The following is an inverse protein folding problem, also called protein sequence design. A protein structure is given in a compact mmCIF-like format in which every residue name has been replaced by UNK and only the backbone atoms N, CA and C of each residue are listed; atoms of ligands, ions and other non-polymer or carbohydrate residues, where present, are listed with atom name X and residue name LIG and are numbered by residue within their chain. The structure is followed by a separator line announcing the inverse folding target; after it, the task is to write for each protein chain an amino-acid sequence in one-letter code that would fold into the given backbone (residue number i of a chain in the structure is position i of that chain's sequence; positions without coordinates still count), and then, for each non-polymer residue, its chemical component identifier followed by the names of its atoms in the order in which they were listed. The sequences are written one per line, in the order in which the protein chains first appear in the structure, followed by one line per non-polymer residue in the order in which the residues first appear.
data_IF_495633787786
#
_entry.id   IF_495633787786
#
_cell.length_a   1.000
_cell.length_b   1.000
_cell.length_c   1.000
_cell.angle_alpha   90.00
_cell.angle_beta   90.00
_cell.angle_gamma   90.00
#
_symmetry.space_group_name_H-M   'P 1'
#
loop_
_entity.id
_entity.type
_entity.pdbx_description
1 polymer ?
#
# COMPACT_ATOMS: atom_id res chain seq x y z
N UNK A 1 23.62 22.57 -12.61
CA UNK A 1 23.06 22.15 -11.71
C UNK A 1 22.18 21.06 -11.69
N UNK A 2 21.51 21.20 -13.44
CA UNK A 2 20.09 20.05 -14.05
C UNK A 2 20.77 18.65 -14.05
N UNK A 3 22.29 18.77 -14.71
CA UNK A 3 23.28 17.48 -15.10
C UNK A 3 24.05 17.02 -13.49
N UNK A 4 23.95 17.93 -12.66
CA UNK A 4 24.05 17.13 -11.34
C UNK A 4 22.85 16.48 -10.58
N UNK A 5 21.57 16.86 -10.96
CA UNK A 5 20.89 16.12 -10.27
C UNK A 5 20.36 14.62 -10.67
N UNK A 6 20.31 14.75 -11.99
CA UNK A 6 20.23 13.76 -13.11
C UNK A 6 20.69 12.58 -12.96
N UNK A 7 22.35 13.04 -12.82
CA UNK A 7 23.29 11.86 -12.50
C UNK A 7 23.65 11.02 -11.14
N UNK A 8 22.83 12.03 -9.84
CA UNK A 8 22.49 11.65 -8.40
C UNK A 8 21.67 10.39 -8.95
N UNK A 9 20.61 10.99 -9.50
CA UNK A 9 19.26 10.16 -9.19
C UNK A 9 19.10 8.69 -10.46
N UNK A 10 20.43 9.15 -11.12
CA UNK A 10 20.03 7.59 -12.10
C UNK A 10 21.58 6.87 -11.45
N UNK A 11 22.55 7.52 -10.28
CA UNK A 11 23.56 6.69 -10.04
C UNK A 11 22.92 5.28 -9.26
N UNK A 12 23.83 4.05 -9.49
CA UNK A 12 23.40 2.75 -9.43
C UNK A 12 23.36 2.53 -7.90
N UNK A 13 22.24 2.38 -6.79
CA UNK A 13 22.31 1.87 -5.51
C UNK A 13 21.77 0.63 -5.59
N UNK A 14 22.30 -0.16 -4.34
CA UNK A 14 21.22 -1.44 -3.87
C UNK A 14 20.52 -1.78 -3.90
N UNK A 15 19.45 -2.43 -4.47
CA UNK A 15 18.21 -3.36 -4.42
C UNK A 15 17.73 -3.46 -3.00
N UNK A 16 18.66 -3.92 -2.06
CA UNK A 16 18.10 -4.41 -1.04
C UNK A 16 16.96 -3.93 -0.38
N UNK A 17 17.04 -1.92 0.01
CA UNK A 17 16.17 -1.56 0.71
C UNK A 17 14.35 -1.98 0.10
N UNK A 18 14.39 -2.12 -1.78
CA UNK A 18 13.38 -2.07 -1.94
C UNK A 18 12.97 -3.58 -2.15
N UNK A 19 13.93 -4.39 -1.59
CA UNK A 19 13.86 -5.99 -1.34
C UNK A 19 12.86 -6.45 -0.16
N UNK A 20 13.67 -5.50 0.91
CA UNK A 20 13.06 -5.57 2.57
C UNK A 20 11.95 -5.12 2.42
N UNK A 21 11.59 -3.57 1.57
CA UNK A 21 9.93 -3.08 1.73
C UNK A 21 9.22 -4.18 1.39
N UNK A 22 9.69 -5.05 -0.16
CA UNK A 22 8.76 -6.10 -0.64
C UNK A 22 8.46 -7.04 0.62
N UNK A 23 9.31 -7.65 1.19
CA UNK A 23 8.90 -8.66 2.00
C UNK A 23 7.92 -8.21 3.03
N UNK A 24 8.20 -7.09 3.82
CA UNK A 24 7.73 -6.42 4.83
C UNK A 24 6.49 -5.67 4.57
N UNK A 25 5.61 -5.28 3.28
CA UNK A 25 4.75 -4.67 2.62
C UNK A 25 3.81 -6.24 2.24
N UNK A 26 4.59 -6.89 2.12
CA UNK A 26 3.53 -8.37 1.67
C UNK A 26 3.13 -9.00 3.15
N UNK A 27 4.11 -9.16 3.97
CA UNK A 27 3.60 -9.67 5.16
C UNK A 27 2.48 -8.88 6.28
N UNK A 28 3.00 -7.72 6.12
CA UNK A 28 2.57 -6.92 6.86
C UNK A 28 0.57 -7.04 6.38
N UNK A 29 0.74 -6.89 5.02
CA UNK A 29 -0.48 -6.83 4.47
C UNK A 29 -1.27 -8.07 5.09
N UNK A 30 -1.08 -8.77 4.33
CA UNK A 30 -1.27 -10.33 4.75
C UNK A 30 -1.93 -10.60 6.19
N UNK A 31 -1.06 -9.63 7.41
CA UNK A 31 -1.67 -10.18 8.81
C UNK A 31 -2.70 -9.17 8.93
N UNK A 32 -2.65 -8.23 8.19
CA UNK A 32 -4.29 -6.96 8.35
C UNK A 32 -5.12 -8.13 7.80
N UNK A 33 -5.11 -8.29 6.35
CA UNK A 33 -6.67 -9.03 5.80
C UNK A 33 -6.56 -10.00 6.70
N UNK A 34 -5.84 -10.87 7.41
CA UNK A 34 -6.16 -12.41 7.80
C UNK A 34 -6.74 -11.31 9.53
N UNK A 35 -6.33 -10.52 10.28
CA UNK A 35 -6.97 -9.91 11.40
C UNK A 35 -8.25 -8.93 10.93
N UNK A 36 -8.44 -8.55 9.73
CA UNK A 36 -10.00 -8.00 9.17
C UNK A 36 -10.75 -9.13 9.49
N UNK A 37 -11.03 -10.14 8.46
CA UNK A 37 -11.47 -11.45 8.67
C UNK A 37 -11.69 -11.64 10.15
N UNK A 38 -10.47 -12.40 10.74
CA UNK A 38 -10.85 -12.89 11.91
C UNK A 38 -11.79 -11.52 12.87
N UNK A 39 -11.57 -10.61 12.40
CA UNK A 39 -12.15 -9.28 13.63
C UNK A 39 -13.90 -9.83 13.46
N UNK A 40 -14.38 -10.34 12.46
CA UNK A 40 -15.81 -10.23 11.53
C UNK A 40 -15.81 -8.82 10.87
N UNK A 41 -14.45 -8.05 10.86
CA UNK A 41 -14.78 -6.53 10.26
C UNK A 41 -15.50 -6.50 8.89
N UNK A 42 -15.37 -7.54 7.96
CA UNK A 42 -16.80 -7.56 6.62
C UNK A 42 -17.81 -7.78 7.34
N UNK A 43 -18.30 -8.48 7.54
CA UNK A 43 -19.46 -8.46 8.12
C UNK A 43 -19.99 -7.24 9.00
N UNK A 44 -19.22 -6.58 9.53
CA UNK A 44 -19.81 -5.35 10.56
C UNK A 44 -19.65 -4.14 9.54
N UNK A 45 -18.51 -4.09 8.53
CA UNK A 45 -18.96 -2.67 8.10
C UNK A 45 -19.15 -3.03 6.71
N UNK A 46 -19.32 -3.94 6.06
CA UNK A 46 -19.65 -3.81 4.86
C UNK A 46 -21.39 -4.76 4.59
N UNK A 47 -21.62 -5.78 5.39
CA UNK A 47 -22.96 -6.71 4.96
C UNK A 47 -23.94 -6.12 5.71
N UNK A 48 -24.03 -5.79 7.37
CA UNK A 48 -24.67 -5.80 7.82
C UNK A 48 -25.33 -3.85 7.82
N UNK A 49 -24.72 -3.23 7.77
CA UNK A 49 -25.18 -1.40 7.66
C UNK A 49 -25.75 -1.62 6.32
N UNK A 50 -27.03 -0.81 6.23
CA UNK A 50 -27.57 -0.30 5.45
C UNK A 50 -27.14 0.31 4.22
N UNK A 51 -26.57 1.19 4.66
CA UNK A 51 -26.19 2.28 3.78
C UNK A 51 -24.59 2.23 4.02
N UNK A 52 -24.01 2.69 2.71
CA UNK A 52 -22.62 2.79 2.82
C UNK A 52 -22.55 4.50 2.29
N UNK A 53 -21.71 5.18 2.83
CA UNK A 53 -21.32 6.54 2.24
C UNK A 53 -20.08 6.37 1.15
N UNK A 54 -20.56 6.53 -0.11
CA UNK A 54 -19.39 6.49 -1.65
C UNK A 54 -18.77 7.55 -1.43
N UNK A 55 -17.59 7.68 -2.07
CA UNK A 55 -17.02 8.58 -2.33
C UNK A 55 -17.56 9.33 -3.43
N UNK A 56 -16.74 11.02 -3.99
CA UNK A 56 -17.67 11.43 -5.08
C UNK A 56 -16.56 10.73 -6.24
N UNK A 57 -17.94 10.51 -7.41
CA UNK A 57 -17.78 9.95 -8.70
C UNK A 57 -17.72 8.37 -8.68
N UNK A 58 -17.46 7.70 -7.26
CA UNK A 58 -17.73 5.82 -7.07
C UNK A 58 -18.89 5.77 -6.32
N UNK A 59 -20.12 5.89 -6.97
CA UNK A 59 -21.26 5.91 -6.24
C UNK A 59 -21.80 4.44 -6.72
N UNK A 60 -20.91 3.96 -8.14
CA UNK A 60 -21.47 2.86 -8.60
C UNK A 60 -20.60 1.51 -8.13
N UNK A 61 -19.43 1.95 -6.91
CA UNK A 61 -18.86 1.15 -5.74
C UNK A 61 -19.70 0.16 -4.98
N UNK A 62 -19.99 -0.65 -4.94
CA UNK A 62 -20.79 -1.35 -3.85
C UNK A 62 -20.44 -2.83 -2.92
N UNK A 63 -20.40 -3.35 -2.04
CA UNK A 63 -19.65 -4.23 -1.25
C UNK A 63 -20.57 -5.45 -2.14
N UNK A 64 -19.67 -6.17 -2.29
CA UNK A 64 -20.20 -7.52 -2.91
C UNK A 64 -20.93 -8.39 -1.77
N UNK A 65 -21.84 -9.19 -2.55
CA UNK A 65 -22.58 -10.22 -1.53
C UNK A 65 -21.90 -10.87 -0.55
N UNK A 66 -21.88 -11.76 -0.05
CA UNK A 66 -21.70 -12.86 0.61
C UNK A 66 -21.83 -14.00 -0.22
N UNK A 67 -20.82 -14.79 -0.07
CA UNK A 67 -19.46 -15.11 0.59
C UNK A 67 -18.52 -14.16 -0.17
N UNK A 68 -18.63 -13.44 -1.36
CA UNK A 68 -17.49 -13.00 -2.54
C UNK A 68 -16.99 -11.74 -1.99
N UNK A 69 -17.29 -10.95 -1.13
CA UNK A 69 -16.92 -9.68 -0.15
C UNK A 69 -15.42 -10.49 0.45
N UNK A 70 -16.04 -11.41 1.23
CA UNK A 70 -15.01 -12.06 2.21
C UNK A 70 -13.91 -12.99 1.32
N UNK A 71 -14.19 -13.16 0.24
CA UNK A 71 -13.29 -13.66 -0.49
C UNK A 71 -12.06 -13.18 -1.18
N UNK A 72 -12.61 -11.69 -1.49
CA UNK A 72 -11.98 -10.54 -1.95
C UNK A 72 -10.64 -10.68 -0.43
N UNK A 73 -11.17 -10.09 0.45
CA UNK A 73 -10.06 -10.68 1.45
C UNK A 73 -8.73 -11.33 1.32
N UNK A 74 -9.72 -12.51 0.96
CA UNK A 74 -8.83 -13.86 1.60
C UNK A 74 -7.78 -13.55 -0.08
N UNK A 75 -8.17 -13.51 -1.03
CA UNK A 75 -7.90 -13.49 -2.10
C UNK A 75 -6.51 -12.42 -2.48
N UNK A 76 -6.53 -11.02 -1.54
CA UNK A 76 -5.80 -10.18 -1.15
C UNK A 76 -4.98 -10.59 -0.15
N UNK A 77 -4.67 -11.54 1.11
CA UNK A 77 -4.20 -12.08 1.74
C UNK A 77 -3.40 -13.09 1.06
N UNK A 78 -3.43 -13.54 0.04
CA UNK A 78 -2.58 -15.20 -0.60
C UNK A 78 -1.54 -14.05 -2.08
N UNK A 79 -2.44 -12.79 -2.61
CA UNK A 79 -1.34 -12.07 -3.13
C UNK A 79 -0.59 -11.61 -2.69
N UNK A 80 -0.51 -10.96 -1.34
CA UNK A 80 0.33 -10.22 -0.52
C UNK A 80 1.44 -11.08 0.00
N UNK A 81 0.72 -12.61 0.16
CA UNK A 81 2.06 -13.25 0.39
C UNK A 81 2.82 -13.67 -1.13
N UNK A 82 2.46 -13.76 -2.28
CA UNK A 82 3.15 -13.83 -3.41
C UNK A 82 3.54 -12.72 -4.03
N UNK A 83 3.28 -11.30 -3.30
CA UNK A 83 4.18 -9.85 -3.07
C UNK A 83 5.38 -10.42 -2.36
N UNK A 84 5.07 -10.54 -1.04
CA UNK A 84 6.58 -10.57 -0.14
C UNK A 84 7.56 -11.94 -0.61
N UNK A 85 6.95 -13.21 -1.49
CA UNK A 85 7.86 -14.19 -2.01
C UNK A 85 8.94 -13.54 -3.43
N UNK A 86 7.41 -12.51 -3.71
CA UNK A 86 8.54 -11.78 -4.71
C UNK A 86 7.54 -13.05 -6.30
N UNK A 87 6.95 -13.62 -5.99
CA UNK A 87 6.46 -14.24 -7.07
C UNK A 87 5.12 -14.15 -7.81
N UNK A 88 5.28 -14.09 -8.99
CA UNK A 88 4.23 -12.84 -10.24
C UNK A 88 4.08 -11.79 -9.85
N UNK A 89 5.15 -10.89 -9.43
CA UNK A 89 5.00 -9.91 -8.88
C UNK A 89 4.17 -8.38 -9.63
N UNK A 90 4.62 -8.25 -11.06
CA UNK A 90 3.79 -7.13 -11.54
C UNK A 90 2.25 -7.50 -11.25
N UNK A 91 2.02 -9.12 -11.56
CA UNK A 91 0.67 -8.77 -11.61
C UNK A 91 0.29 -9.23 -10.52
N UNK A 92 1.07 -9.34 -9.15
CA UNK A 92 0.26 -9.40 -7.83
C UNK A 92 0.08 -7.74 -7.03
N UNK A 93 1.34 -7.34 -7.44
CA UNK A 93 1.01 -5.91 -7.11
C UNK A 93 -0.03 -4.92 -7.38
N UNK A 94 -0.84 -5.17 -9.09
CA UNK A 94 -1.72 -4.62 -9.70
C UNK A 94 -3.17 -5.17 -9.51
N UNK A 95 -3.34 -6.38 -8.97
CA UNK A 95 -4.08 -6.99 -8.28
C UNK A 95 -4.24 -6.78 -6.86
N UNK A 96 -3.11 -6.83 -5.78
CA UNK A 96 -2.89 -6.22 -4.76
C UNK A 96 -4.16 -4.43 -4.70
N UNK A 97 -3.23 -3.75 -5.56
CA UNK A 97 -3.49 -2.43 -5.45
C UNK A 97 -4.99 -2.24 -6.10
N UNK A 98 -5.70 -3.39 -7.04
CA UNK A 98 -7.29 -3.14 -7.38
C UNK A 98 -8.11 -3.21 -6.48
N UNK A 99 -8.02 -4.44 -6.12
CA UNK A 99 -8.45 -5.23 -4.74
C UNK A 99 -8.72 -4.33 -3.40
N UNK A 100 -7.52 -3.67 -3.09
CA UNK A 100 -7.55 -2.85 -1.65
C UNK A 100 -8.18 -1.22 -2.39
N UNK A 101 -7.74 -1.27 -2.96
CA UNK A 101 -8.48 0.28 -3.41
C UNK A 101 -9.73 -0.09 -3.67
N UNK A 102 -10.30 -0.99 -4.36
CA UNK A 102 -11.86 -1.48 -3.96
C UNK A 102 -12.53 -1.66 -2.61
N UNK A 103 -11.75 -1.89 -1.59
CA UNK A 103 -12.25 -2.48 -0.05
C UNK A 103 -12.61 -0.71 0.33
N UNK A 104 -11.26 -0.23 -0.32
CA UNK A 104 -11.35 1.11 0.66
C UNK A 104 -12.28 1.88 -0.02
N UNK A 105 -12.54 2.39 -0.90
CA UNK A 105 -13.75 2.97 -2.14
C UNK A 105 -15.26 2.55 -1.69
N UNK A 106 -15.62 1.14 -0.92
CA UNK A 106 -16.37 0.47 -0.33
C UNK A 106 -17.45 1.68 0.78
N UNK A 107 -16.67 2.61 1.39
CA UNK A 107 -17.42 3.16 2.33
C UNK A 107 -16.53 4.04 3.29
N UNK A 108 -16.99 5.56 2.96
CA UNK A 108 -16.00 6.22 3.21
C UNK A 108 -15.89 6.98 5.04
N UNK A 109 -16.80 6.34 5.61
CA UNK A 109 -17.09 6.33 7.08
C UNK A 109 -15.85 5.77 7.79
N UNK A 110 -15.67 4.21 7.13
CA UNK A 110 -14.01 4.04 7.85
C UNK A 110 -12.83 4.19 7.32
N UNK A 111 -12.82 5.25 6.57
CA UNK A 111 -11.57 6.11 5.93
C UNK A 111 -10.92 6.12 7.15
N UNK A 112 -9.64 5.63 6.40
CA UNK A 112 -8.09 5.45 7.13
C UNK A 112 -6.83 6.32 6.79
N UNK A 113 -6.57 7.08 7.16
CA UNK A 113 -4.81 7.45 5.88
C UNK A 113 -3.92 6.62 6.19
N UNK A 114 -3.93 5.47 6.70
CA UNK A 114 -3.13 4.24 6.71
C UNK A 114 -3.68 3.72 5.24
N UNK A 115 -5.09 3.54 5.48
CA UNK A 115 -5.32 2.36 4.66
C UNK A 115 -5.03 3.59 2.99
N UNK A 116 -5.82 4.51 2.95
CA UNK A 116 -4.89 5.35 2.06
C UNK A 116 -3.75 5.11 1.35
N UNK A 117 -2.84 5.25 2.19
CA UNK A 117 -1.51 5.07 2.09
C UNK A 117 -0.82 3.86 1.38
N UNK A 118 -2.15 2.71 1.82
CA UNK A 118 -1.64 1.56 1.32
C UNK A 118 -2.10 1.16 -0.39
N UNK A 119 -3.19 1.96 -0.58
CA UNK A 119 -3.48 2.28 -1.84
C UNK A 119 -2.38 2.87 -2.53
N UNK A 120 -1.83 4.37 -2.56
CA UNK A 120 -0.88 5.00 -3.08
C UNK A 120 0.10 4.32 -3.10
N UNK A 121 0.93 3.70 -1.75
CA UNK A 121 2.35 2.95 -2.19
C UNK A 121 1.97 1.78 -2.79
N UNK A 122 1.31 0.67 -3.07
CA UNK A 122 0.60 -0.50 -4.14
C UNK A 122 0.43 0.25 -5.45
N UNK A 123 -0.12 1.31 -5.53
CA UNK A 123 -0.02 1.98 -7.18
C UNK A 123 1.57 2.10 -7.28
N UNK A 124 2.25 3.08 -6.32
CA UNK A 124 3.83 2.81 -6.88
C UNK A 124 4.53 1.88 -6.90
N UNK A 125 4.73 0.66 -6.04
CA UNK A 125 5.44 -0.44 -6.25
C UNK A 125 5.11 -1.27 -7.38
N UNK A 126 3.57 -1.18 -7.95
CA UNK A 126 3.46 -1.89 -9.88
C UNK A 126 4.61 -1.48 -10.42
N UNK A 127 5.36 -0.23 -10.53
CA UNK A 127 5.78 0.64 -11.36
C UNK A 127 7.70 0.29 -10.89
N UNK A 128 8.27 -0.09 -9.81
CA UNK A 128 8.89 -0.77 -9.37
C UNK A 128 10.12 -2.07 -9.29
N UNK A 129 10.88 -2.42 -9.79
CA UNK A 129 11.53 -3.80 -10.02
C UNK A 129 12.15 -4.60 -8.40
N UNK A 130 10.62 -4.56 -7.50
CA UNK A 130 11.42 -5.12 -6.05
C UNK A 130 11.52 -6.30 -6.72
N UNK A 131 11.13 -6.98 -7.34
CA UNK A 131 11.18 -8.77 -7.59
C UNK A 131 12.50 -9.17 -8.42
N UNK A 132 13.37 -7.74 -8.75
CA UNK A 132 14.51 -8.37 -9.59
C UNK A 132 15.52 -9.12 -8.42
N UNK A 133 15.33 -9.14 -7.28
CA UNK A 133 16.71 -9.93 -6.62
C UNK A 133 15.56 -10.58 -4.79
N UNK A 134 16.52 -11.48 -4.56
CA UNK A 134 15.67 -12.11 -3.53
C UNK A 134 14.20 -12.42 -3.96
N UNK A 135 13.73 -13.29 -4.52
CA UNK A 135 12.23 -13.71 -5.27
C UNK A 135 12.24 -14.73 -6.12
N UNK A 136 10.75 -15.20 -6.36
CA UNK A 136 10.58 -16.60 -6.32
C UNK A 136 10.82 -16.46 -8.30
N UNK A 137 10.00 -15.28 -8.48
CA UNK A 137 10.58 -14.81 -10.04
C UNK A 137 11.61 -14.97 -10.51
N UNK A 138 13.11 -14.10 -9.95
CA UNK A 138 14.55 -14.30 -10.04
C UNK A 138 14.52 -15.66 -10.02
N UNK A 139 14.56 -16.86 -9.23
CA UNK A 139 14.37 -17.97 -9.27
C UNK A 139 14.10 -19.09 -10.18
N UNK A 140 12.60 -18.71 -10.88
CA UNK A 140 12.01 -19.21 -11.57
C UNK A 140 12.85 -18.84 -13.06
N UNK A 141 13.00 -17.17 -13.20
CA UNK A 141 14.19 -16.84 -14.49
C UNK A 141 15.58 -15.76 -13.90
N UNK A 142 16.50 -16.97 -14.05
CA UNK A 142 17.58 -16.03 -13.29
C UNK A 142 18.55 -14.70 -14.26
N UNK A 143 17.41 -14.52 -15.33
CA UNK A 143 17.82 -13.60 -16.23
C UNK A 143 17.39 -11.82 -15.81
N UNK A 144 16.52 -12.57 -14.67
CA UNK A 144 15.70 -11.22 -13.90
C UNK A 144 16.81 -10.02 -13.23
N UNK A 145 17.56 -11.68 -12.70
CA UNK A 145 18.32 -10.58 -11.43
C UNK A 145 19.07 -9.10 -11.59
N UNK A 146 18.96 -8.52 -10.75
CA UNK A 146 19.84 -7.13 -10.65
C UNK A 146 20.39 -7.24 -9.01
N UNK A 147 21.61 -6.69 -9.05
CA UNK A 147 22.42 -5.91 -7.70
C UNK A 147 21.71 -4.73 -7.00
N UNK A 148 21.62 -3.59 -8.34
CA UNK A 148 21.24 -2.46 -8.40
C UNK A 148 20.13 -2.11 -8.91
N UNK A 149 19.80 -0.96 -8.63
CA UNK A 149 18.32 -0.04 -9.34
C UNK A 149 18.94 1.24 -9.65
N UNK A 150 18.86 2.15 -10.41
CA UNK A 150 18.86 3.63 -10.06
C UNK A 150 18.54 4.36 -8.77
N UNK A 151 18.77 5.43 -8.72
CA UNK A 151 18.52 5.75 -6.96
C UNK A 151 17.30 6.15 -6.69
N UNK A 152 16.89 6.96 -7.62
CA UNK A 152 15.60 7.56 -7.73
C UNK A 152 14.10 6.36 -7.43
N UNK A 153 14.62 5.25 -7.74
CA UNK A 153 13.92 4.24 -7.88
C UNK A 153 13.30 3.78 -5.89
N UNK A 154 14.66 4.24 -5.29
CA UNK A 154 14.91 4.24 -3.56
C UNK A 154 13.97 5.87 -3.32
N UNK A 155 14.72 6.41 -3.95
CA UNK A 155 13.69 7.36 -3.72
C UNK A 155 12.74 8.09 -3.64
N UNK A 156 11.44 7.68 -4.47
CA UNK A 156 9.99 7.69 -4.59
C UNK A 156 9.94 7.18 -3.49
N UNK A 157 9.97 5.93 -3.06
CA UNK A 157 9.44 5.32 -1.67
C UNK A 157 10.05 6.32 -0.60
N UNK A 158 10.73 6.33 -0.29
CA UNK A 158 11.35 7.56 0.84
C UNK A 158 10.60 9.02 0.53
N UNK A 159 10.50 9.71 -0.75
CA UNK A 159 9.05 10.34 -0.61
C UNK A 159 8.19 10.52 -0.12
N UNK A 160 7.41 8.97 -0.87
CA UNK A 160 6.36 8.72 -0.16
C UNK A 160 5.92 8.63 1.31
N UNK A 161 7.11 8.12 1.83
CA UNK A 161 7.05 7.99 2.93
C UNK A 161 7.26 9.67 3.84
N UNK A 162 7.80 10.53 3.34
CA UNK A 162 8.26 11.58 3.84
C UNK A 162 7.03 12.25 3.62
N UNK A 163 6.20 12.16 2.77
CA UNK A 163 4.76 12.83 2.47
C UNK A 163 3.64 13.21 3.55
N UNK A 164 3.77 11.47 4.04
CA UNK A 164 3.13 10.76 5.19
C UNK A 164 2.98 11.19 6.21
N UNK A 165 4.56 11.33 7.00
CA UNK A 165 5.13 11.90 8.06
C UNK A 165 4.94 13.25 7.61
N UNK A 166 5.62 14.06 6.63
CA UNK A 166 5.27 15.83 6.99
C UNK A 166 3.74 16.36 6.59
N UNK A 167 2.47 15.40 5.83
CA UNK A 167 1.43 16.15 6.07
C UNK A 167 0.65 15.33 7.50
N UNK A 168 1.41 14.67 7.69
CA UNK A 168 0.43 14.28 9.55
C UNK A 168 1.40 15.46 10.37
N UNK A 169 2.61 15.91 10.36
CA UNK A 169 3.06 17.29 10.76
C UNK A 169 2.57 17.89 10.76
N UNK A 170 1.88 18.44 9.39
CA UNK A 170 1.38 19.78 9.32
C UNK A 170 -0.24 19.90 9.89
N UNK A 171 -0.91 18.64 9.27
CA UNK A 171 -2.22 18.47 10.06
C UNK A 171 -2.32 18.83 11.84
N UNK A 172 -1.23 18.68 12.71
CA UNK A 172 -1.20 18.98 14.04
C UNK A 172 -0.63 20.20 14.35
N UNK A 173 0.04 21.11 13.29
CA UNK A 173 0.57 22.40 13.66
C UNK A 173 -1.19 23.23 13.75
N UNK A 174 -1.55 23.26 14.51
CA UNK A 174 -2.44 24.31 15.45
C UNK A 174 -2.42 24.51 17.03
N UNK A 175 -3.05 26.24 16.93
CA UNK A 175 -2.28 26.68 18.25
C UNK A 175 -3.07 25.87 19.72
N UNK A 176 -4.04 25.25 19.38
CA UNK A 176 -4.49 24.43 20.53
C UNK A 176 -3.43 23.02 20.97
N UNK A 177 -2.63 22.97 19.87
CA UNK A 177 -1.90 21.33 20.25
C UNK A 177 -0.28 22.27 20.89
N UNK A 178 0.20 23.23 20.02
CA UNK A 178 1.58 23.81 20.26
C UNK A 178 1.14 24.57 21.41
N UNK A 179 0.42 25.44 21.30
CA UNK A 179 0.31 26.63 22.53
C UNK A 179 -0.42 26.47 24.07
N UNK A 180 -1.85 25.27 23.66
CA UNK A 180 -2.32 25.18 24.80
C UNK A 180 -2.26 23.79 25.34
N UNK A 181 -1.45 22.54 24.52
CA UNK A 181 -1.50 20.87 24.64
C UNK A 181 -2.46 20.51 25.13
N UNK A 182 -3.74 21.33 24.11
CA UNK A 182 -5.09 20.56 24.01
C UNK A 182 -5.58 19.85 22.96
N UNK A 183 -4.77 18.73 22.37
CA UNK A 183 -5.27 18.19 21.20
C UNK A 183 -6.82 17.99 20.55
N UNK A 184 -7.23 17.71 21.48
CA UNK A 184 -9.21 17.79 21.46
C UNK A 184 -9.84 18.12 21.86
N UNK A 185 -9.71 19.03 22.07
CA UNK A 185 -10.58 20.94 22.63
C UNK A 185 -11.75 21.00 21.55
N UNK A 186 -12.87 20.52 21.64
CA UNK A 186 -13.90 20.93 20.51
C UNK A 186 -15.06 21.81 20.86
#
# INVERSE_FOLDING_TARGET
MQHALATRLTAPTSILPLVVLRVVFGVLLCASMVRFLANGWVQALYVAPAFHFTYYGFGWVRPLPEPWLSSVYVCIAVLALCVAAGLFYRISMVLVFVLFTYTELLDKAYYLNHYYFISLLSFLLIWLPLHQAWSLDVWRRPALYTATVPAWMVGVVRLQLGLVYFFAGVAKLKPDWLLHGLPLRI
#
